data_IF_003698303567
#
_entry.id   IF_003698303567
#
_cell.length_a   1.000
_cell.length_b   1.000
_cell.length_c   1.000
_cell.angle_alpha   90.00
_cell.angle_beta   90.00
_cell.angle_gamma   90.00
#
_symmetry.space_group_name_H-M   'P 1'
#
loop_
_entity.id
_entity.type
_entity.pdbx_description
1 polymer ?
#
# COMPACT_ATOMS: atom_id res chain seq x y z
N UNK A 1 29.81 -17.06 -33.94
CA UNK A 1 29.03 -18.10 -33.03
C UNK A 1 27.84 -17.54 -33.33
N UNK A 2 26.29 -18.23 -33.38
CA UNK A 2 25.01 -17.37 -33.72
C UNK A 2 24.81 -17.30 -31.99
N UNK A 3 24.56 -15.99 -31.59
CA UNK A 3 23.92 -15.71 -30.10
C UNK A 3 22.78 -16.42 -30.19
N UNK A 4 22.75 -17.27 -29.44
CA UNK A 4 21.29 -18.46 -29.08
C UNK A 4 20.23 -16.90 -28.83
N UNK A 5 19.20 -17.00 -29.16
CA UNK A 5 17.90 -16.13 -28.88
C UNK A 5 17.66 -16.18 -27.71
N UNK A 6 17.98 -14.72 -26.90
CA UNK A 6 17.83 -14.68 -25.59
C UNK A 6 15.93 -15.48 -25.13
N UNK A 7 16.09 -16.31 -24.47
CA UNK A 7 14.81 -16.86 -24.08
C UNK A 7 13.67 -15.50 -23.69
N UNK A 8 12.83 -15.58 -24.88
CA UNK A 8 11.49 -14.90 -24.47
C UNK A 8 11.04 -14.88 -22.90
N UNK A 9 11.59 -13.94 -21.99
CA UNK A 9 10.88 -14.12 -20.49
C UNK A 9 9.99 -13.84 -20.85
N UNK A 10 8.72 -14.12 -20.54
CA UNK A 10 6.88 -14.11 -20.22
C UNK A 10 7.11 -13.80 -18.99
N UNK A 11 6.35 -12.33 -18.46
CA UNK A 11 6.12 -12.28 -17.21
C UNK A 11 5.26 -12.61 -16.65
N UNK A 12 4.92 -13.05 -15.18
CA UNK A 12 3.86 -13.52 -14.46
C UNK A 12 3.92 -12.55 -13.62
N UNK A 13 3.24 -11.48 -13.70
CA UNK A 13 3.43 -10.84 -12.34
C UNK A 13 2.27 -10.55 -11.35
N UNK A 14 2.30 -10.82 -10.22
CA UNK A 14 1.58 -10.77 -9.20
C UNK A 14 1.76 -9.72 -8.28
N UNK A 15 0.42 -9.23 -7.71
CA UNK A 15 0.82 -8.32 -6.51
C UNK A 15 0.22 -8.87 -5.22
N UNK A 16 0.53 -8.59 -4.06
CA UNK A 16 0.11 -8.88 -2.84
C UNK A 16 0.79 -7.81 -1.95
N UNK A 17 0.59 -7.91 -0.88
CA UNK A 17 0.85 -7.34 0.69
C UNK A 17 1.87 -7.87 1.05
N UNK A 18 2.73 -6.95 1.45
CA UNK A 18 4.46 -7.47 2.18
C UNK A 18 4.18 -8.64 2.86
N UNK A 19 4.92 -9.98 2.70
CA UNK A 19 4.91 -10.38 4.36
C UNK A 19 6.40 -10.82 5.00
N UNK A 20 6.68 -11.30 6.20
CA UNK A 20 7.82 -11.28 6.58
C UNK A 20 8.58 -12.07 6.06
N UNK A 21 8.17 -13.14 5.08
CA UNK A 21 9.28 -14.30 4.47
C UNK A 21 10.08 -13.33 3.25
N UNK A 22 9.09 -11.81 2.88
CA UNK A 22 9.43 -11.10 1.88
C UNK A 22 10.77 -9.99 1.97
N UNK A 23 10.63 -10.03 3.54
CA UNK A 23 11.73 -8.78 3.97
C UNK A 23 13.38 -8.76 3.81
N UNK A 24 14.18 -10.27 3.91
CA UNK A 24 15.29 -10.24 3.24
C UNK A 24 15.57 -9.80 1.61
N UNK A 25 14.48 -10.02 0.26
CA UNK A 25 14.57 -10.19 -0.88
C UNK A 25 14.44 -8.62 -1.06
N UNK A 26 13.33 -7.95 -0.58
CA UNK A 26 12.94 -6.78 -0.54
C UNK A 26 14.12 -5.26 0.46
N UNK A 27 14.65 -6.01 1.24
CA UNK A 27 16.23 -5.22 1.58
C UNK A 27 17.00 -5.21 0.41
N UNK A 28 17.14 -6.36 -0.29
CA UNK A 28 18.19 -5.54 -1.45
C UNK A 28 17.80 -4.37 -2.45
N UNK A 29 16.31 -3.99 -2.38
CA UNK A 29 15.66 -3.18 -3.19
C UNK A 29 15.61 -1.95 -2.43
N UNK A 30 16.15 -1.55 -1.16
CA UNK A 30 16.19 -0.24 -0.97
C UNK A 30 16.71 0.42 -1.58
N UNK A 31 16.57 1.58 -1.89
CA UNK A 31 16.85 2.51 -3.01
C UNK A 31 18.17 3.47 -2.45
N UNK A 32 19.06 3.59 -3.22
CA UNK A 32 20.42 4.81 -2.82
C UNK A 32 20.00 6.15 -2.33
N UNK A 33 19.07 6.64 -2.91
CA UNK A 33 18.82 7.67 -2.75
C UNK A 33 17.80 7.94 -0.99
N UNK A 34 17.31 7.06 -0.29
CA UNK A 34 16.98 7.35 0.71
C UNK A 34 18.10 7.71 1.70
N UNK A 35 19.64 7.80 1.19
CA UNK A 35 20.51 8.25 1.55
C UNK A 35 20.62 7.74 3.30
N UNK A 36 20.36 6.95 3.67
CA UNK A 36 20.34 5.64 4.99
C UNK A 36 22.05 5.73 5.32
N UNK A 37 22.29 6.42 6.27
CA UNK A 37 23.59 5.74 7.28
C UNK A 37 23.80 4.51 7.69
N UNK A 38 24.95 3.99 7.59
CA UNK A 38 25.28 2.72 8.12
C UNK A 38 24.42 2.10 9.53
N UNK A 39 24.34 3.08 10.00
CA UNK A 39 23.44 2.49 11.40
C UNK A 39 22.38 2.44 11.15
N UNK A 40 21.42 3.35 10.24
CA UNK A 40 20.20 3.16 10.18
C UNK A 40 19.82 1.90 9.16
N UNK A 41 20.70 1.85 8.29
CA UNK A 41 20.76 0.36 7.19
C UNK A 41 21.01 -0.64 7.91
N UNK A 42 21.78 -0.92 9.30
CA UNK A 42 21.88 -1.83 10.32
C UNK A 42 20.60 -2.36 10.62
N UNK A 43 19.63 -1.52 11.23
CA UNK A 43 18.64 -1.17 11.58
C UNK A 43 17.05 -1.63 10.89
N UNK A 44 17.26 -1.45 10.11
CA UNK A 44 16.41 -1.80 9.46
C UNK A 44 15.37 -2.70 8.64
N UNK A 45 16.39 -3.79 9.17
CA UNK A 45 15.20 -5.80 9.09
C UNK A 45 14.71 -5.60 10.07
N UNK A 46 15.43 -5.11 11.34
CA UNK A 46 14.92 -5.57 12.47
C UNK A 46 13.53 -4.78 12.87
N UNK A 47 13.73 -3.41 12.12
CA UNK A 47 12.69 -2.63 12.47
C UNK A 47 11.48 -3.06 11.56
N UNK A 48 11.55 -3.37 10.26
CA UNK A 48 10.75 -4.25 9.61
C UNK A 48 10.41 -5.39 9.76
N UNK A 49 11.19 -6.07 10.65
CA UNK A 49 10.40 -7.29 11.29
C UNK A 49 9.10 -6.75 12.49
N UNK A 50 8.94 -5.44 12.77
CA UNK A 50 7.76 -5.24 13.84
C UNK A 50 6.94 -4.24 12.91
N UNK A 51 7.59 -4.02 12.23
CA UNK A 51 6.57 -3.06 10.90
C UNK A 51 5.39 -3.79 10.02
N UNK A 52 5.89 -4.48 9.57
CA UNK A 52 5.43 -5.33 8.17
C UNK A 52 4.12 -6.02 8.39
N UNK A 53 3.18 -6.03 9.58
CA UNK A 53 1.81 -5.95 9.90
C UNK A 53 1.28 -5.12 10.53
N UNK A 54 1.83 -3.85 10.70
CA UNK A 54 1.70 -2.80 11.50
C UNK A 54 0.42 -1.83 10.02
N UNK A 55 -0.65 -1.71 10.88
CA UNK A 55 -1.66 -1.29 9.93
C UNK A 55 -0.93 0.10 9.72
N UNK A 56 -0.48 0.90 10.28
CA UNK A 56 -0.12 1.90 9.05
C UNK A 56 1.02 1.52 8.55
N UNK A 57 1.27 0.58 8.34
CA UNK A 57 2.23 0.15 6.61
C UNK A 57 1.43 -0.31 5.91
N UNK A 58 1.05 0.84 4.43
CA UNK A 58 0.62 0.29 3.73
C UNK A 58 1.90 -0.19 2.70
N UNK A 59 1.84 -1.57 2.72
CA UNK A 59 3.24 -1.61 1.61
C UNK A 59 2.43 -2.96 0.65
N UNK A 60 3.27 -3.01 -0.43
CA UNK A 60 3.08 -4.28 -1.86
C UNK A 60 4.00 -4.56 -2.27
N UNK A 61 4.08 -5.45 -2.77
CA UNK A 61 5.20 -6.22 -3.64
C UNK A 61 4.53 -6.65 -4.54
N UNK A 62 5.24 -6.59 -5.99
CA UNK A 62 4.80 -6.92 -7.66
C UNK A 62 6.24 -8.24 -7.54
N UNK A 63 5.07 -9.30 -7.77
CA UNK A 63 5.97 -10.47 -7.83
C UNK A 63 6.22 -11.13 -9.38
N UNK A 64 7.31 -11.31 -10.40
CA UNK A 64 7.23 -12.66 -11.33
C UNK A 64 7.43 -13.77 -10.97
N UNK A 65 6.00 -14.40 -11.06
CA UNK A 65 6.23 -15.66 -11.03
C UNK A 65 7.00 -16.35 -11.76
N UNK A 66 7.29 -15.88 -13.13
CA UNK A 66 8.35 -16.98 -14.01
C UNK A 66 9.81 -17.04 -13.70
N UNK A 67 10.35 -16.21 -12.19
CA UNK A 67 11.20 -16.27 -11.72
C UNK A 67 11.67 -17.41 -10.56
N UNK A 68 12.64 -17.58 -10.47
CA UNK A 68 12.61 -18.35 -9.15
C UNK A 68 13.08 -17.87 -7.92
N UNK A 69 12.32 -18.28 -6.97
CA UNK A 69 12.18 -17.77 -5.71
C UNK A 69 13.50 -17.02 -4.72
N UNK A 70 13.06 -16.33 -4.29
CA UNK A 70 14.27 -15.20 -4.11
C UNK A 70 14.67 -14.23 -4.72
N UNK A 71 13.94 -14.35 -6.23
CA UNK A 71 14.47 -13.34 -7.38
C UNK A 71 13.19 -12.87 -7.92
N UNK A 72 12.00 -12.83 -7.32
CA UNK A 72 10.60 -12.74 -7.24
C UNK A 72 10.01 -11.35 -7.64
N UNK A 73 10.49 -10.90 -6.33
CA UNK A 73 9.94 -9.36 -5.90
C UNK A 73 10.98 -8.23 -7.04
N UNK A 74 9.72 -7.83 -8.02
CA UNK A 74 10.64 -6.85 -8.96
C UNK A 74 10.13 -5.59 -8.48
N UNK A 75 9.43 -4.78 -8.01
CA UNK A 75 9.12 -3.65 -7.22
C UNK A 75 8.65 -4.04 -5.68
N UNK A 76 8.89 -2.92 -5.01
CA UNK A 76 8.25 -2.90 -3.72
C UNK A 76 8.18 -1.56 -3.07
N UNK A 77 6.82 -1.36 -2.97
CA UNK A 77 5.88 0.00 -2.61
C UNK A 77 5.95 0.18 -1.40
N UNK A 78 6.22 1.04 -0.39
CA UNK A 78 5.93 1.47 1.42
C UNK A 78 5.55 2.88 1.26
N UNK A 79 4.80 2.58 1.97
CA UNK A 79 4.00 4.08 2.28
C UNK A 79 3.39 3.81 3.93
N UNK A 80 3.76 5.28 4.53
CA UNK A 80 3.12 5.62 6.03
C UNK A 80 2.10 6.37 6.51
N UNK A 81 1.09 6.00 6.95
CA UNK A 81 -0.16 6.66 7.76
C UNK A 81 0.59 7.57 8.55
N UNK A 82 0.36 8.88 8.80
CA UNK A 82 1.26 9.77 9.34
C UNK A 82 -0.04 10.02 10.39
N UNK A 83 0.37 10.18 12.00
CA UNK A 83 -0.05 10.60 13.09
C UNK A 83 -0.37 12.29 12.67
N UNK A 84 -1.19 13.21 12.73
CA UNK A 84 -1.23 14.63 12.44
C UNK A 84 -0.28 15.38 14.05
N UNK A 85 0.30 14.76 15.45
CA UNK A 85 0.99 15.83 15.99
C UNK A 85 2.59 15.21 14.45
N UNK A 86 2.82 14.47 14.60
CA UNK A 86 4.06 14.25 13.14
C UNK A 86 3.67 15.13 12.44
N UNK A 87 2.96 15.21 11.38
CA UNK A 87 2.43 16.06 10.23
C UNK A 87 2.83 17.40 10.29
N UNK A 88 2.45 17.73 12.02
CA UNK A 88 2.86 18.88 12.28
C UNK A 88 4.66 19.56 12.85
N UNK A 89 5.02 18.39 13.60
CA UNK A 89 6.37 18.34 14.26
C UNK A 89 7.65 18.54 13.09
N UNK A 90 7.39 17.71 12.27
CA UNK A 90 7.99 18.08 10.86
C UNK A 90 7.72 18.88 9.72
N UNK A 91 6.61 19.84 9.99
CA UNK A 91 6.33 20.59 9.27
C UNK A 91 5.53 19.98 7.56
N UNK A 92 4.73 19.53 7.48
CA UNK A 92 5.23 18.48 6.41
C UNK A 92 4.60 19.16 5.14
N UNK A 93 3.27 20.20 5.84
CA UNK A 93 2.27 20.90 5.29
C UNK A 93 2.51 22.48 4.91
N UNK A 94 3.88 22.69 5.58
CA UNK A 94 3.99 24.27 5.67
C UNK A 94 5.72 24.74 5.11
N UNK A 95 6.36 24.17 5.24
CA UNK A 95 7.95 24.25 5.54
C UNK A 95 8.52 22.72 5.39
N UNK A 96 7.98 21.76 5.01
CA UNK A 96 8.97 20.50 4.94
C UNK A 96 10.77 20.31 4.99
N UNK A 97 11.19 19.45 5.38
CA UNK A 97 12.65 19.67 5.04
C UNK A 97 13.04 18.26 4.38
N UNK A 98 14.10 18.31 3.46
CA UNK A 98 14.85 16.75 2.75
C UNK A 98 14.83 15.84 3.58
N UNK A 99 14.96 14.65 2.96
CA UNK A 99 15.09 13.48 3.53
C UNK A 99 14.43 13.10 4.65
N UNK A 100 12.46 13.70 3.82
CA UNK A 100 11.48 13.20 4.69
C UNK A 100 11.53 11.58 5.50
N UNK A 101 11.74 10.72 4.66
CA UNK A 101 11.70 9.32 4.38
C UNK A 101 12.79 8.74 5.04
N UNK A 102 14.45 9.09 4.64
CA UNK A 102 15.20 8.84 6.08
C UNK A 102 14.74 9.26 7.72
N UNK A 103 14.31 10.64 7.70
CA UNK A 103 13.74 11.00 9.09
C UNK A 103 12.83 10.15 9.72
N UNK A 104 11.57 9.44 8.61
CA UNK A 104 10.82 8.83 9.49
C UNK A 104 11.44 7.58 10.01
N UNK A 105 11.92 7.18 8.90
CA UNK A 105 12.36 5.80 9.61
C UNK A 105 13.76 5.91 10.63
N UNK A 106 14.09 6.64 10.58
CA UNK A 106 15.25 6.68 12.15
C UNK A 106 14.29 7.41 12.96
N UNK A 107 13.46 8.19 13.44
CA UNK A 107 12.14 8.32 14.09
C UNK A 107 11.49 6.66 14.51
N UNK A 108 11.17 6.05 13.30
CA UNK A 108 10.42 4.43 13.76
C UNK A 108 11.64 3.87 14.58
N UNK A 109 13.08 3.76 14.19
CA UNK A 109 13.93 3.19 14.10
C UNK A 109 14.32 3.63 16.13
N UNK A 110 14.38 4.45 16.30
CA UNK A 110 14.75 5.02 17.57
C UNK A 110 13.53 5.55 18.49
N UNK A 111 12.00 4.54 18.43
CA UNK A 111 10.39 5.26 18.81
C UNK A 111 9.97 6.25 18.67
N UNK A 112 10.77 6.96 18.70
CA UNK A 112 10.37 8.75 18.86
C UNK A 112 8.88 8.89 17.95
N UNK A 113 8.81 8.15 16.75
CA UNK A 113 7.37 7.64 16.11
C UNK A 113 7.21 6.60 15.82
N UNK A 114 6.04 6.40 16.67
CA UNK A 114 5.22 5.20 16.45
C UNK A 114 4.07 4.87 15.79
N UNK A 115 3.59 3.95 15.06
CA UNK A 115 2.64 4.23 14.15
C UNK A 115 1.63 4.12 14.37
N UNK A 116 0.63 4.27 14.07
CA UNK A 116 -1.14 4.10 14.50
C UNK A 116 -1.14 2.97 14.34
N UNK A 117 -1.67 2.78 15.54
CA UNK A 117 -3.16 1.34 15.46
C UNK A 117 -4.39 1.38 14.58
N UNK A 118 -4.81 0.37 14.49
CA UNK A 118 -6.08 0.22 13.66
C UNK A 118 -7.21 1.09 14.30
N UNK A 119 -7.30 1.30 15.05
CA UNK A 119 -8.32 2.25 15.69
C UNK A 119 -8.43 3.57 15.66
N UNK A 120 -6.42 4.37 15.76
CA UNK A 120 -6.40 5.64 15.59
C UNK A 120 -6.36 6.05 14.03
N UNK A 121 -5.87 4.78 13.08
CA UNK A 121 -6.58 5.07 11.87
C UNK A 121 -7.94 5.00 10.80
N UNK A 122 -8.86 4.16 12.02
CA UNK A 122 -9.98 4.27 11.54
C UNK A 122 -10.97 5.54 12.08
N UNK A 123 -10.38 6.44 13.58
CA UNK A 123 -11.03 7.31 13.69
C UNK A 123 -10.65 8.86 12.84
N UNK A 124 -9.38 8.60 12.84
CA UNK A 124 -8.98 9.63 11.43
C UNK A 124 -8.97 9.36 9.75
N UNK A 125 -9.67 8.12 9.71
CA UNK A 125 -10.20 7.58 8.35
C UNK A 125 -11.63 8.23 8.74
N UNK A 126 -12.16 8.09 9.53
CA UNK A 126 -13.67 8.65 9.88
C UNK A 126 -14.05 10.42 9.79
N UNK A 127 -12.70 10.88 10.32
CA UNK A 127 -13.06 12.43 10.43
C UNK A 127 -12.37 12.86 9.76
N UNK A 128 -11.19 13.84 9.39
CA UNK A 128 -10.95 14.82 8.62
C UNK A 128 -9.91 14.13 7.81
N UNK A 129 -9.46 13.06 7.62
CA UNK A 129 -8.91 11.90 6.97
C UNK A 129 -7.76 11.86 7.16
N UNK A 130 -6.82 10.86 6.50
CA UNK A 130 -5.43 10.63 6.66
C UNK A 130 -4.49 11.50 5.94
N UNK A 131 -3.39 11.68 6.16
CA UNK A 131 -2.20 12.20 5.26
C UNK A 131 -1.06 10.95 5.48
N UNK A 132 -0.47 10.71 3.86
CA UNK A 132 0.19 9.67 4.19
C UNK A 132 1.24 10.00 3.38
N UNK A 133 2.53 9.57 3.67
CA UNK A 133 3.64 9.17 3.16
C UNK A 133 4.40 8.44 2.51
N UNK A 134 4.55 8.52 1.27
CA UNK A 134 5.46 7.05 0.18
C UNK A 134 6.84 7.43 0.79
N UNK A 135 7.19 6.35 1.64
CA UNK A 135 8.90 6.11 2.02
C UNK A 135 9.54 6.07 0.66
N UNK A 136 9.11 5.12 0.27
CA UNK A 136 9.87 4.57 -1.53
C UNK A 136 9.33 3.90 -2.10
N UNK A 137 9.26 3.45 -3.31
CA UNK A 137 8.81 2.80 -4.28
C UNK A 137 10.12 2.43 -5.02
N UNK A 138 10.87 1.10 -5.00
CA UNK A 138 11.84 0.71 -5.51
C UNK A 138 11.50 -0.84 -7.04
N UNK A 139 12.40 -0.56 -7.87
CA UNK A 139 12.33 -1.45 -8.75
C UNK A 139 13.28 -2.21 -8.62
N UNK A 140 13.33 -3.40 -8.79
CA UNK A 140 14.77 -4.01 -9.14
C UNK A 140 15.72 -3.76 -10.75
N UNK A 141 16.42 -3.17 -10.73
CA UNK A 141 17.56 -3.08 -11.97
C UNK A 141 17.48 -4.25 -12.93
N UNK A 142 16.34 -3.68 -14.31
CA UNK A 142 16.04 -4.81 -14.85
C UNK A 142 17.26 -5.05 -16.01
N UNK A 143 17.24 -6.82 -16.03
CA UNK A 143 17.89 -7.16 -17.65
C UNK A 143 17.16 -7.78 -18.32
N UNK A 144 16.26 -7.48 -18.57
CA UNK A 144 14.87 -7.95 -19.36
C UNK A 144 14.39 -6.92 -20.28
N UNK A 145 15.46 -5.26 -20.52
CA UNK A 145 14.95 -4.64 -21.65
C UNK A 145 13.43 -3.22 -20.92
N UNK A 146 13.36 -3.01 -22.32
CA UNK A 146 12.49 -1.96 -21.95
C UNK A 146 10.61 -2.40 -21.74
N UNK A 147 10.45 -3.36 -22.31
CA UNK A 147 9.22 -3.82 -22.31
C UNK A 147 8.83 -4.29 -20.71
N UNK A 148 10.06 -5.12 -20.06
CA UNK A 148 9.57 -5.62 -18.92
C UNK A 148 9.81 -4.57 -17.82
N UNK A 149 10.56 -3.49 -17.96
CA UNK A 149 10.10 -2.64 -17.30
C UNK A 149 8.52 -2.02 -17.06
N UNK A 150 8.49 -1.82 -18.04
CA UNK A 150 6.97 -1.37 -18.60
C UNK A 150 5.94 -1.95 -17.92
N UNK A 151 5.85 -3.91 -18.17
CA UNK A 151 4.94 -4.53 -17.11
C UNK A 151 5.33 -4.09 -15.74
N UNK A 152 6.04 -4.14 -15.26
CA UNK A 152 6.61 -4.16 -13.90
C UNK A 152 5.58 -2.95 -13.54
N UNK A 153 5.99 -1.68 -14.30
CA UNK A 153 5.53 -0.41 -13.61
C UNK A 153 4.16 -0.37 -13.59
N UNK A 154 3.48 -0.79 -14.45
CA UNK A 154 2.00 -1.13 -14.72
C UNK A 154 1.11 -1.96 -13.91
N UNK A 155 1.88 -2.80 -13.50
CA UNK A 155 1.25 -3.73 -12.42
C UNK A 155 1.65 -3.07 -10.66
N UNK A 156 2.65 -2.08 -10.74
CA UNK A 156 3.00 -1.42 -9.11
C UNK A 156 2.20 -0.32 -9.43
N UNK A 157 1.66 0.55 -10.09
CA UNK A 157 0.58 1.07 -10.61
C UNK A 157 -0.59 0.66 -9.98
N UNK A 158 -1.13 -0.42 -10.38
CA UNK A 158 -2.45 -1.29 -10.16
C UNK A 158 -2.14 -1.43 -8.54
N UNK A 159 -1.03 -1.93 -7.93
CA UNK A 159 -0.79 -2.21 -6.85
C UNK A 159 -1.12 -0.91 -5.86
N UNK A 160 0.05 0.26 -6.08
CA UNK A 160 -0.17 1.36 -5.74
C UNK A 160 -1.82 1.94 -5.57
N UNK A 161 -3.01 1.80 -6.40
CA UNK A 161 -4.25 1.76 -6.62
C UNK A 161 -5.41 1.06 -5.59
N UNK A 162 -4.62 0.07 -5.95
CA UNK A 162 -5.47 -1.17 -5.52
C UNK A 162 -5.00 -0.75 -3.54
N UNK A 163 -3.42 -0.81 -2.72
CA UNK A 163 -3.34 -0.82 -1.53
C UNK A 163 -3.86 0.85 -0.92
N UNK A 164 -4.44 1.92 -1.79
CA UNK A 164 -4.39 3.23 -1.06
C UNK A 164 -5.66 3.52 -1.49
N UNK A 165 -5.97 2.75 -2.58
CA UNK A 165 -7.80 3.49 -3.03
C UNK A 165 -9.03 3.13 -1.79
N UNK A 166 -9.81 4.21 -1.18
CA UNK A 166 -10.98 3.63 -0.57
C UNK A 166 -10.53 4.23 0.71
N UNK A 167 -9.43 4.58 1.55
CA UNK A 167 -8.68 5.61 2.47
C UNK A 167 -9.41 6.80 2.31
N UNK A 168 -9.79 7.40 2.86
CA UNK A 168 -10.48 9.40 2.84
C UNK A 168 -8.95 9.61 2.94
N UNK A 169 -8.07 9.92 2.14
CA UNK A 169 -7.25 10.71 2.18
C UNK A 169 -7.59 12.39 2.25
N UNK A 170 -6.80 13.06 2.81
CA UNK A 170 -6.41 14.71 3.11
C UNK A 170 -5.47 14.98 2.24
N UNK A 171 -4.17 14.27 2.08
CA UNK A 171 -2.65 14.03 1.40
C UNK A 171 -2.05 13.18 1.49
N UNK A 172 -1.18 12.69 0.58
CA UNK A 172 -0.15 11.66 -0.04
C UNK A 172 1.05 12.71 -0.41
N UNK A 173 1.86 12.62 0.10
CA UNK A 173 3.53 12.78 0.23
C UNK A 173 4.32 12.01 -0.63
N UNK A 174 5.47 12.11 -1.36
CA UNK A 174 6.14 11.23 -2.43
C UNK A 174 7.30 12.14 -2.43
N UNK A 175 8.38 11.50 -1.34
CA UNK A 175 9.76 12.06 -1.89
C UNK A 175 10.84 11.16 -2.60
N UNK A 176 11.50 11.59 -3.51
CA UNK A 176 12.01 10.87 -4.39
C UNK A 176 13.39 11.21 -5.19
N UNK A 177 13.99 10.63 -6.07
CA UNK A 177 15.71 10.97 -6.75
C UNK A 177 15.09 12.16 -7.84
N UNK A 178 15.46 12.75 -8.12
CA UNK A 178 15.76 13.85 -9.48
C UNK A 178 15.43 12.79 -10.26
N UNK A 179 16.45 11.64 -10.36
CA UNK A 179 16.26 10.74 -11.50
C UNK A 179 14.72 9.92 -11.57
N UNK A 180 14.60 9.94 -10.56
CA UNK A 180 13.01 8.96 -10.79
C UNK A 180 11.37 10.07 -10.86
N UNK A 181 12.21 11.44 -10.57
CA UNK A 181 10.96 12.23 -10.91
C UNK A 181 10.30 12.39 -11.74
N UNK A 182 10.72 12.53 -12.64
CA UNK A 182 9.99 12.34 -14.07
C UNK A 182 8.60 10.77 -14.07
N UNK A 183 8.78 10.07 -13.41
CA UNK A 183 7.87 8.68 -13.57
C UNK A 183 6.96 9.13 -12.47
N UNK A 184 7.48 10.06 -10.94
CA UNK A 184 6.70 10.15 -10.29
C UNK A 184 5.24 11.00 -10.55
N UNK A 185 6.20 12.39 -11.81
CA UNK A 185 5.18 13.24 -12.09
C UNK A 185 4.16 12.77 -13.37
N UNK A 186 4.67 12.00 -13.88
CA UNK A 186 3.76 10.66 -14.70
C UNK A 186 2.84 10.33 -14.06
N UNK A 187 3.40 9.60 -13.18
CA UNK A 187 2.22 8.59 -12.18
C UNK A 187 0.97 10.18 -11.53
N UNK A 188 0.83 11.36 -11.81
CA UNK A 188 0.01 12.48 -11.69
C UNK A 188 0.34 13.18 -10.55
N UNK A 189 1.51 12.53 -9.59
CA UNK A 189 1.80 14.02 -8.18
C UNK A 189 2.22 15.10 -9.34
N UNK A 190 1.92 16.48 -8.71
CA UNK A 190 2.26 17.70 -8.81
C UNK A 190 4.02 17.78 -7.88
N UNK A 191 4.64 18.34 -8.52
CA UNK A 191 5.65 18.63 -7.29
C UNK A 191 5.64 20.04 -6.91
N UNK A 192 6.31 19.92 -5.45
CA UNK A 192 6.45 21.13 -4.30
C UNK A 192 7.43 21.62 -3.60
N UNK A 193 7.30 22.48 -3.01
CA UNK A 193 9.14 22.71 -2.66
C UNK A 193 9.14 21.98 -1.36
N UNK A 194 10.59 22.15 -0.72
CA UNK A 194 11.08 22.20 0.52
C UNK A 194 11.20 23.37 1.08
N UNK A 195 10.61 24.03 2.64
CA UNK A 195 11.67 25.20 3.25
C UNK A 195 12.50 25.77 2.68
N UNK A 196 12.05 27.24 2.73
CA UNK A 196 13.51 28.20 2.14
C UNK A 196 15.13 27.99 2.94
N UNK A 197 14.87 27.39 3.84
CA UNK A 197 16.17 27.75 4.70
C UNK A 197 15.98 26.05 4.90
N UNK A 198 15.54 25.25 3.71
CA UNK A 198 16.57 24.14 3.82
C UNK A 198 17.95 23.66 3.30
N UNK A 199 18.97 22.69 3.87
CA UNK A 199 20.21 23.02 3.88
C UNK A 199 20.70 22.46 1.75
N UNK A 200 21.65 23.15 1.64
CA UNK A 200 21.65 23.12 0.43
C UNK A 200 22.06 21.51 -0.32
N UNK A 201 21.49 20.99 -1.53
CA UNK A 201 21.82 20.18 -1.84
C UNK A 201 22.87 19.74 -2.91
N UNK A 202 23.26 20.65 -3.43
CA UNK A 202 24.32 20.95 -4.85
C UNK A 202 25.61 19.85 -4.14
N UNK A 203 26.30 19.54 -3.03
CA UNK A 203 27.12 18.75 -2.41
C UNK A 203 26.52 17.49 -3.06
N UNK A 204 25.29 16.54 -3.10
CA UNK A 204 25.35 15.98 -4.13
C UNK A 204 24.56 15.70 -5.70
N UNK A 205 25.25 14.55 -6.18
CA UNK A 205 25.07 14.13 -7.44
C UNK A 205 23.75 14.78 -7.81
N UNK A 206 23.27 15.27 -8.83
CA UNK A 206 21.95 16.00 -9.51
C UNK A 206 20.72 14.88 -9.39
N UNK A 207 21.28 13.28 -10.36
CA UNK A 207 20.29 12.22 -10.13
C UNK A 207 19.98 11.37 -8.45
N UNK A 208 20.69 12.03 -7.41
CA UNK A 208 20.21 11.61 -6.02
C UNK A 208 19.72 12.60 -5.46
N UNK A 209 19.31 13.89 -5.40
CA UNK A 209 19.11 15.16 -4.63
C UNK A 209 17.48 14.81 -4.70
N UNK A 210 17.25 14.97 -3.10
CA UNK A 210 15.69 14.67 -3.38
C UNK A 210 14.88 15.48 -3.66
N UNK A 211 13.23 15.24 -4.09
CA UNK A 211 12.45 15.69 -4.95
C UNK A 211 10.93 15.72 -4.44
N UNK A 212 10.34 16.87 -3.76
CA UNK A 212 9.35 16.43 -3.02
C UNK A 212 8.35 16.29 -3.65
N UNK A 213 7.41 15.59 -3.96
CA UNK A 213 5.92 15.86 -4.17
C UNK A 213 4.68 15.55 -3.31
N UNK A 214 3.26 16.23 -3.67
CA UNK A 214 2.40 15.83 -2.86
C UNK A 214 1.18 16.84 -3.66
N UNK A 215 0.27 15.31 -3.32
CA UNK A 215 -1.49 15.60 -3.82
C UNK A 215 -2.51 15.92 -2.46
N UNK A 216 -2.92 16.92 -2.61
CA UNK A 216 -4.09 17.02 -1.46
C UNK A 216 -5.14 16.95 -2.26
N UNK A 217 -6.38 16.33 -1.25
CA UNK A 217 -7.56 16.26 -1.66
C UNK A 217 -8.10 17.11 -2.53
N UNK A 218 -8.46 18.49 -2.20
CA UNK A 218 -8.85 19.86 -2.74
C UNK A 218 -8.19 19.47 -4.12
N UNK A 219 -6.71 19.80 -4.60
CA UNK A 219 -6.38 19.45 -5.83
C UNK A 219 -6.76 18.49 -6.88
N UNK A 220 -6.68 17.18 -5.98
CA UNK A 220 -7.09 16.10 -6.77
C UNK A 220 -8.57 16.27 -6.72
N UNK A 221 -9.60 16.64 -6.55
CA UNK A 221 -10.95 16.79 -6.63
C UNK A 221 -11.36 17.85 -8.01
N UNK A 222 -10.19 18.98 -8.18
CA UNK A 222 -10.17 19.55 -9.49
C UNK A 222 -9.78 18.99 -10.53
N UNK A 223 -9.24 17.70 -10.85
CA UNK A 223 -8.48 16.68 -11.85
C UNK A 223 -9.36 15.78 -12.33
N UNK A 224 -9.58 15.94 -13.76
CA UNK A 224 -10.29 14.43 -14.17
C UNK A 224 -9.56 12.87 -13.54
N UNK A 225 -10.56 12.20 -13.66
CA UNK A 225 -9.92 10.88 -13.38
C UNK A 225 -9.09 10.73 -14.41
N UNK A 226 -7.80 9.96 -14.28
CA UNK A 226 -6.66 9.39 -15.18
C UNK A 226 -5.68 8.73 -14.63
N UNK A 227 -5.03 9.63 -13.74
CA UNK A 227 -3.60 8.81 -12.77
C UNK A 227 -3.63 8.46 -11.68
N UNK A 228 -2.54 7.71 -11.15
CA UNK A 228 -2.48 6.97 -10.50
C UNK A 228 -2.81 7.93 -9.09
N UNK A 229 -1.79 9.00 -8.97
CA UNK A 229 -2.11 9.68 -7.66
C UNK A 229 -3.44 10.19 -7.65
N UNK A 230 -4.41 10.55 -8.49
CA UNK A 230 -5.51 10.77 -8.80
C UNK A 230 -6.33 10.07 -7.62
N UNK A 231 -6.35 8.92 -8.81
CA UNK A 231 -7.37 7.72 -8.59
C UNK A 231 -7.07 7.36 -6.94
N UNK A 232 -6.41 7.46 -6.00
CA UNK A 232 -6.83 7.23 -4.54
C UNK A 232 -7.18 8.18 -3.70
N UNK A 233 -7.54 9.54 -4.26
CA UNK A 233 -8.58 10.04 -3.55
C UNK A 233 -9.99 9.91 -3.75
N UNK A 234 -10.47 9.17 -4.22
CA UNK A 234 -11.60 8.37 -4.80
C UNK A 234 -12.19 7.49 -3.70
N UNK A 235 -13.56 8.06 -2.67
CA UNK A 235 -13.82 7.98 -1.52
C UNK A 235 -15.43 7.64 -0.91
N UNK A 236 -15.68 6.88 -0.56
CA UNK A 236 -16.83 6.89 0.21
C UNK A 236 -16.88 6.60 1.32
N UNK A 237 -17.46 6.67 2.51
CA UNK A 237 -17.60 5.69 3.61
C UNK A 237 -18.20 4.53 3.06
N UNK A 238 -17.31 3.33 4.61
CA UNK A 238 -18.10 2.11 4.50
C UNK A 238 -19.40 2.21 4.82
N UNK A 239 -19.92 0.98 4.35
CA UNK A 239 -21.61 0.47 4.29
C UNK A 239 -21.54 -0.41 5.36
N UNK A 240 -20.60 -1.18 5.34
CA UNK A 240 -21.14 -2.42 6.27
C UNK A 240 -19.59 -2.35 7.13
N UNK A 241 -18.76 -1.34 7.32
CA UNK A 241 -17.93 -1.43 8.39
C UNK A 241 -17.28 -2.37 8.82
N UNK A 242 -16.95 -3.43 8.00
CA UNK A 242 -16.36 -4.86 8.55
C UNK A 242 -15.03 -4.50 9.50
N UNK A 243 -14.98 -5.57 10.95
CA UNK A 243 -14.15 -5.55 12.24
C UNK A 243 -12.52 -5.85 11.21
N UNK A 244 -11.88 -5.66 11.87
CA UNK A 244 -10.52 -5.64 11.82
C UNK A 244 -9.93 -6.92 11.25
N UNK A 245 -10.72 -8.15 11.61
CA UNK A 245 -10.26 -9.63 11.24
C UNK A 245 -11.17 -9.66 10.05
N UNK A 246 -12.37 -9.35 9.70
CA UNK A 246 -13.07 -9.66 8.57
C UNK A 246 -12.72 -8.81 7.33
N UNK A 247 -12.11 -7.24 7.94
CA UNK A 247 -11.39 -6.91 7.07
C UNK A 247 -10.56 -7.72 5.92
N UNK A 248 -9.05 -7.60 7.37
CA UNK A 248 -8.08 -8.84 6.96
C UNK A 248 -8.56 -9.65 5.80
N UNK A 249 -9.45 -10.59 6.44
CA UNK A 249 -10.04 -12.13 5.70
C UNK A 249 -10.38 -11.21 4.05
N UNK A 250 -10.84 -10.74 4.23
CA UNK A 250 -11.82 -9.86 3.00
C UNK A 250 -10.82 -9.57 1.99
N UNK A 251 -9.49 -8.56 2.34
CA UNK A 251 -8.26 -8.95 2.04
C UNK A 251 -7.68 -9.37 1.27
N UNK A 252 -6.82 -10.81 1.64
CA UNK A 252 -6.52 -11.54 1.70
C UNK A 252 -7.51 -12.19 0.79
N UNK A 253 -8.80 -12.64 0.90
CA UNK A 253 -9.45 -13.38 -0.35
C UNK A 253 -9.59 -12.74 -2.17
N UNK A 254 -8.88 -11.44 -1.84
CA UNK A 254 -9.05 -11.13 -3.09
C UNK A 254 -7.97 -11.61 -4.37
N UNK A 255 -7.53 -11.97 -3.31
CA UNK A 255 -5.81 -12.78 -4.33
C UNK A 255 -5.97 -13.86 -4.43
N UNK A 256 -7.37 -14.51 -4.52
CA UNK A 256 -7.99 -15.86 -4.75
C UNK A 256 -6.56 -16.95 -4.42
N UNK A 257 -6.41 -16.92 -2.92
CA UNK A 257 -5.72 -17.30 -1.58
C UNK A 257 -6.33 -19.04 -1.18
N UNK A 258 -5.97 -20.08 -1.25
CA UNK A 258 -6.78 -20.85 -0.39
C UNK A 258 -6.85 -20.99 1.47
N UNK A 259 -8.09 -21.86 0.78
CA UNK A 259 -8.49 -21.48 2.62
C UNK A 259 -7.56 -21.99 3.61
N UNK A 260 -6.59 -23.11 3.73
CA UNK A 260 -5.66 -23.23 4.35
C UNK A 260 -4.86 -22.64 4.71
N UNK A 261 -4.43 -21.41 3.57
CA UNK A 261 -3.35 -19.89 3.74
C UNK A 261 -4.06 -19.23 3.94
N UNK A 262 -5.29 -19.31 4.24
CA UNK A 262 -6.08 -18.19 4.60
C UNK A 262 -6.65 -18.37 6.35
N UNK A 263 -6.56 -19.89 7.09
CA UNK A 263 -6.39 -20.22 8.00
C UNK A 263 -4.60 -19.89 8.87
N UNK A 264 -3.82 -20.00 8.01
CA UNK A 264 -2.52 -19.63 8.60
C UNK A 264 -2.33 -17.81 9.20
N UNK A 265 -2.43 -17.31 7.70
CA UNK A 265 -2.17 -16.01 7.49
C UNK A 265 -3.61 -15.29 8.55
N UNK A 266 -4.34 -15.80 8.93
CA UNK A 266 -5.24 -15.05 10.01
C UNK A 266 -5.36 -15.72 11.15
N UNK A 267 -4.75 -16.72 11.50
CA UNK A 267 -4.09 -17.66 12.87
C UNK A 267 -5.64 -17.52 13.27
N UNK A 268 -6.53 -18.91 12.49
CA UNK A 268 -8.17 -19.25 12.78
C UNK A 268 -8.17 -20.59 12.23
N UNK A 269 -8.71 -21.05 13.49
CA UNK A 269 -9.10 -22.35 12.56
C UNK A 269 -10.70 -22.73 11.91
N UNK A 270 -10.58 -24.06 10.93
CA UNK A 270 -11.41 -23.96 10.10
C UNK A 270 -13.03 -23.37 10.54
N UNK A 271 -13.01 -23.36 11.79
CA UNK A 271 -14.54 -22.86 12.32
C UNK A 271 -14.72 -21.16 12.49
N UNK A 272 -13.22 -21.10 13.25
CA UNK A 272 -12.69 -20.00 13.17
C UNK A 272 -13.36 -18.62 11.90
N UNK A 273 -12.76 -19.43 11.08
CA UNK A 273 -12.60 -19.47 9.75
C UNK A 273 -14.28 -19.34 8.97
N UNK A 274 -14.80 -20.03 9.23
CA UNK A 274 -16.42 -20.50 9.36
C UNK A 274 -17.08 -19.02 9.88
N UNK A 275 -16.59 -18.84 11.36
CA UNK A 275 -17.31 -17.56 11.96
C UNK A 275 -17.58 -16.54 11.31
N UNK A 276 -16.06 -15.99 10.93
CA UNK A 276 -15.67 -14.90 10.33
C UNK A 276 -16.41 -14.61 8.77
N UNK A 277 -16.65 -15.58 8.30
CA UNK A 277 -17.07 -15.38 6.88
C UNK A 277 -19.17 -15.19 7.27
N UNK A 278 -19.33 -16.25 8.35
CA UNK A 278 -21.01 -15.82 8.92
C UNK A 278 -21.09 -14.29 8.95
N UNK A 279 -20.13 -13.84 10.02
CA UNK A 279 -20.17 -12.76 10.43
C UNK A 279 -20.27 -11.05 9.28
N UNK A 280 -19.62 -12.01 8.14
CA UNK A 280 -19.39 -11.09 7.00
C UNK A 280 -21.06 -10.87 6.80
N UNK A 281 -21.58 -11.79 6.51
CA UNK A 281 -23.06 -12.53 5.76
C UNK A 281 -24.11 -11.31 6.63
N UNK A 282 -24.03 -11.59 7.99
CA UNK A 282 -25.15 -11.20 9.40
C UNK A 282 -24.65 -9.66 8.98
N UNK A 283 -23.71 -9.40 9.13
CA UNK A 283 -23.66 -7.77 9.31
C UNK A 283 -23.72 -6.79 7.63
N UNK A 284 -23.96 -7.62 6.50
CA UNK A 284 -24.80 -7.16 5.59
C UNK A 284 -25.68 -7.22 5.35
N UNK A 285 -26.54 -8.28 5.60
CA UNK A 285 -28.09 -8.68 5.89
C UNK A 285 -28.74 -7.68 6.43
N UNK A 286 -27.47 -7.03 7.63
CA UNK A 286 -28.17 -6.19 8.81
C UNK A 286 -28.16 -4.99 7.87
N UNK A 287 -27.58 -4.39 7.09
CA UNK A 287 -27.36 -2.79 6.46
C UNK A 287 -28.26 -3.05 5.00
N UNK A 288 -28.23 -4.55 4.28
CA UNK A 288 -29.08 -4.47 3.06
C UNK A 288 -29.64 -5.91 2.83
N UNK A 289 -30.80 -5.67 3.56
CA UNK A 289 -31.24 -6.75 3.42
C UNK A 289 -31.51 -8.06 1.80
N UNK A 290 -31.88 -6.92 0.84
CA UNK A 290 -31.95 -6.91 0.10
C UNK A 290 -30.37 -7.87 -1.06
N UNK A 291 -29.34 -7.06 -0.58
CA UNK A 291 -27.98 -7.75 -1.24
C UNK A 291 -27.61 -8.90 -1.40
N UNK A 292 -28.41 -9.95 -0.55
CA UNK A 292 -27.95 -11.57 -1.60
C UNK A 292 -29.40 -11.73 -2.35
N UNK A 293 -30.29 -11.23 -2.53
CA UNK A 293 -31.59 -11.40 -3.04
C UNK A 293 -32.80 -12.21 -2.34
N UNK A 294 -33.86 -12.81 -2.67
CA UNK A 294 -35.27 -13.74 -2.60
C UNK A 294 -34.62 -14.79 -2.17
N UNK A 295 -33.46 -15.22 -2.88
CA UNK A 295 -32.42 -16.26 -2.36
C UNK A 295 -31.53 -16.91 -1.32
N UNK A 296 -32.12 -15.68 -0.36
CA UNK A 296 -31.55 -15.59 0.96
C UNK A 296 -32.17 -16.52 2.18
N UNK A 297 -33.34 -17.02 1.88
CA UNK A 297 -33.94 -18.33 2.96
C UNK A 297 -33.72 -19.76 2.74
N UNK A 298 -32.74 -19.96 2.15
CA UNK A 298 -32.58 -21.87 2.12
C UNK A 298 -31.33 -21.83 2.39
N UNK A 299 -31.03 -22.59 3.96
CA UNK A 299 -29.45 -22.54 4.58
C UNK A 299 -29.06 -24.07 4.32
N UNK A 300 -28.97 -24.65 2.74
CA UNK A 300 -28.25 -25.70 2.44
C UNK A 300 -26.66 -25.00 1.64
N UNK A 301 -25.85 -25.77 2.34
CA UNK A 301 -24.43 -25.74 1.99
C UNK A 301 -23.82 -25.39 0.81
N UNK A 302 -24.54 -25.31 0.31
CA UNK A 302 -24.66 -25.39 -1.60
C UNK A 302 -24.04 -23.74 -2.15
N UNK A 303 -24.74 -22.58 -1.04
CA UNK A 303 -24.77 -21.30 -1.43
C UNK A 303 -23.37 -20.79 -0.49
N UNK A 304 -22.69 -21.46 0.56
CA UNK A 304 -21.79 -20.59 0.78
C UNK A 304 -20.72 -19.94 -0.46
N UNK A 305 -20.31 -20.64 -1.23
CA UNK A 305 -19.61 -20.53 -2.51
C UNK A 305 -19.90 -19.12 -3.27
N UNK A 306 -21.59 -19.22 -3.35
CA UNK A 306 -21.88 -18.22 -3.96
C UNK A 306 -22.34 -17.03 -3.11
N UNK A 307 -22.35 -16.87 -2.06
CA UNK A 307 -22.56 -15.72 -1.32
C UNK A 307 -21.44 -15.03 -1.18
N UNK A 308 -20.46 -16.05 -0.98
CA UNK A 308 -18.41 -15.59 -0.73
C UNK A 308 -18.28 -14.97 -2.04
N UNK A 309 -18.37 -15.39 -3.32
CA UNK A 309 -18.59 -14.51 -4.65
C UNK A 309 -18.81 -13.21 -4.84
N UNK A 310 -20.21 -12.66 -4.52
CA UNK A 310 -20.69 -11.61 -4.67
C UNK A 310 -19.94 -10.97 -3.87
N UNK A 311 -20.10 -11.29 -2.51
CA UNK A 311 -19.39 -9.84 -1.06
C UNK A 311 -18.02 -9.99 -1.56
N UNK A 312 -16.89 -10.61 -2.36
CA UNK A 312 -15.64 -10.57 -2.92
C UNK A 312 -15.87 -9.73 -4.36
N UNK A 313 -17.02 -9.90 -5.09
CA UNK A 313 -17.43 -8.86 -5.98
C UNK A 313 -17.68 -7.62 -5.86
N UNK A 314 -18.52 -7.36 -4.84
CA UNK A 314 -18.86 -5.85 -3.92
C UNK A 314 -17.50 -5.72 -3.68
N UNK A 315 -16.71 -6.50 -2.62
CA UNK A 315 -15.28 -5.49 -1.91
C UNK A 315 -14.42 -5.26 -2.99
N UNK A 316 -14.56 -5.93 -3.95
CA UNK A 316 -13.38 -5.21 -5.40
C UNK A 316 -13.59 -3.89 -5.99
N UNK A 317 -14.79 -3.48 -5.70
CA UNK A 317 -15.58 -2.57 -6.49
C UNK A 317 -15.70 -0.96 -5.19
N UNK A 318 -15.24 -1.74 -3.85
CA UNK A 318 -15.84 -0.72 -2.87
C UNK A 318 -14.59 -0.94 -1.56
N UNK A 319 -13.45 -0.40 -2.25
CA UNK A 319 -12.03 -0.47 -1.23
C UNK A 319 -12.56 0.16 0.11
N UNK A 320 -12.71 1.19 -0.09
CA UNK A 320 -13.40 1.69 1.19
C UNK A 320 -14.10 0.77 2.87
N UNK A 321 -14.36 -0.45 2.22
CA UNK A 321 -15.17 -1.37 2.99
C UNK A 321 -13.75 -2.19 4.05
N UNK A 322 -12.55 -2.29 3.00
CA UNK A 322 -11.50 -2.98 3.40
C UNK A 322 -10.46 -2.21 4.38
N UNK A 323 -10.85 -0.66 4.36
CA UNK A 323 -10.15 0.43 5.52
C UNK A 323 -10.82 0.72 6.89
N UNK A 324 -9.57 0.73 7.89
CA UNK A 324 -10.38 0.98 9.10
C UNK A 324 -11.60 2.09 9.27
N UNK A 325 -12.24 1.84 9.84
CA UNK A 325 -13.32 2.85 9.93
C UNK A 325 -13.88 2.98 11.79
N UNK A 326 -13.73 3.91 12.19
CA UNK A 326 -14.42 4.00 13.71
C UNK A 326 -15.02 5.64 14.04
N UNK A 327 -16.14 5.38 13.89
CA UNK A 327 -16.77 6.38 13.90
C UNK A 327 -16.68 7.00 15.78
N UNK A 328 -16.26 8.51 16.08
CA UNK A 328 -16.00 8.91 17.65
C UNK A 328 -17.00 8.69 18.38
#
# INVERSE_FOLDING_TARGET
MPVAPASRHIPRMRVRTLSRHDLVECMELLPDWLALDTGLRQALPALWERLVESPAMVTGVNEDMALPAGRRIQSWGVTLILQPQWVERIQLETAPQPYLSRRLYAALAEGSLQPMSDREIGLANAGAGLTMMVLHHSIRPNSFGESYLGAVLNSANEAFRGHHGGYNLKAIYFETSAALAPGVAAAGFPSTRYADDAPPLEHLPEHLRPVLFCMRREDALQQLPGTSARHVFEYQPPLFRFSASQRRLLWLSLFDDSDDYLMQALDVSVHGLKKLWRGIYERIEDVAPEFFGDTGASDDGKRGPEKRRQVLGYVRQRPEELRPWHEA
#
